data_IF_332108530648
#
_entry.id   IF_332108530648
#
_cell.length_a   1.000
_cell.length_b   1.000
_cell.length_c   1.000
_cell.angle_alpha   90.00
_cell.angle_beta   90.00
_cell.angle_gamma   90.00
#
_symmetry.space_group_name_H-M   'P 1'
#
loop_
_entity.id
_entity.type
_entity.pdbx_description
1 polymer ?
#
# COMPACT_ATOMS: atom_id res chain seq x y z
N UNK A 1 -14.68 -9.62 -68.38
CA UNK A 1 -13.11 -8.19 -67.69
C UNK A 1 -12.65 -8.89 -67.28
N UNK A 2 -11.39 -8.33 -68.05
CA UNK A 2 -10.06 -9.35 -67.55
C UNK A 2 -9.27 -7.94 -66.42
N UNK A 3 -9.43 -8.65 -65.41
CA UNK A 3 -8.39 -8.10 -64.22
C UNK A 3 -6.62 -8.27 -64.37
N UNK A 4 -5.79 -7.23 -64.47
CA UNK A 4 -4.57 -7.77 -64.65
C UNK A 4 -3.99 -8.34 -63.42
N UNK A 5 -2.95 -9.53 -63.78
CA UNK A 5 -2.25 -9.66 -62.72
C UNK A 5 -1.22 -8.35 -62.19
N UNK A 6 -1.30 -7.80 -62.71
CA UNK A 6 -0.51 -6.15 -62.53
C UNK A 6 -1.10 -5.82 -61.70
N UNK A 7 -2.53 -5.22 -61.97
CA UNK A 7 -2.93 -4.38 -60.98
C UNK A 7 -3.73 -5.22 -59.79
N UNK A 8 -3.54 -6.64 -59.62
CA UNK A 8 -3.74 -7.17 -58.40
C UNK A 8 -2.21 -7.41 -57.16
N UNK A 9 -1.62 -7.30 -57.83
CA UNK A 9 -0.09 -6.92 -56.95
C UNK A 9 -0.34 -5.38 -56.49
N UNK A 10 -0.51 -4.01 -57.06
CA UNK A 10 -0.51 -2.99 -56.52
C UNK A 10 -1.81 -3.35 -55.58
N UNK A 11 -2.53 -3.65 -55.60
CA UNK A 11 -3.53 -3.74 -54.29
C UNK A 11 -2.87 -4.68 -53.42
N UNK A 12 -2.28 -5.50 -53.40
CA UNK A 12 -1.56 -5.94 -52.45
C UNK A 12 -0.81 -5.12 -51.73
N UNK A 13 -0.20 -4.84 -52.38
CA UNK A 13 1.19 -3.58 -52.01
C UNK A 13 0.55 -2.51 -51.12
N UNK A 14 -1.15 -1.73 -51.76
CA UNK A 14 -1.83 -1.00 -51.41
C UNK A 14 -2.18 -1.18 -49.77
N UNK A 15 -3.09 -2.40 -49.64
CA UNK A 15 -3.28 -2.99 -48.52
C UNK A 15 -2.43 -3.84 -47.45
N UNK A 16 -1.22 -3.79 -48.00
CA UNK A 16 0.20 -3.81 -46.73
C UNK A 16 0.73 -2.60 -46.19
N UNK A 17 0.10 -1.64 -46.98
CA UNK A 17 0.91 -0.22 -46.52
C UNK A 17 -0.30 0.34 -45.81
N UNK A 18 -1.03 -0.13 -45.74
CA UNK A 18 -2.88 -0.11 -44.71
C UNK A 18 -2.54 -0.54 -43.04
N UNK A 19 -2.11 -1.35 -43.14
CA UNK A 19 -1.56 -2.50 -41.85
C UNK A 19 -0.70 -1.95 -41.40
N UNK A 20 0.58 -0.88 -41.77
CA UNK A 20 1.65 -0.18 -41.48
C UNK A 20 1.57 0.96 -40.30
N UNK A 21 0.08 1.22 -40.02
CA UNK A 21 0.09 2.48 -39.25
C UNK A 21 0.71 2.42 -38.28
N UNK A 22 1.51 3.31 -37.43
CA UNK A 22 2.06 3.42 -35.69
C UNK A 22 0.89 2.86 -35.41
N UNK A 23 0.67 2.07 -34.34
CA UNK A 23 -0.22 1.83 -33.25
C UNK A 23 0.37 2.94 -32.16
N UNK A 24 -0.89 3.50 -31.98
CA UNK A 24 -0.88 5.12 -31.34
C UNK A 24 -0.54 4.12 -29.68
N UNK A 25 0.38 4.36 -29.55
CA UNK A 25 0.59 3.51 -28.16
C UNK A 25 0.31 4.62 -26.70
N UNK A 26 0.55 5.82 -27.23
CA UNK A 26 1.06 6.95 -26.39
C UNK A 26 -0.91 7.17 -25.42
N UNK A 27 -1.61 7.16 -26.29
CA UNK A 27 -2.88 7.46 -25.25
C UNK A 27 -3.55 6.08 -24.25
N UNK A 28 -2.49 5.05 -24.39
CA UNK A 28 -2.88 4.21 -23.81
C UNK A 28 -1.68 4.19 -22.28
N UNK A 29 -0.90 4.81 -22.34
CA UNK A 29 -0.24 5.04 -20.90
C UNK A 29 -0.79 6.58 -20.40
N UNK A 30 -1.37 6.55 -19.82
CA UNK A 30 -1.97 7.97 -19.22
C UNK A 30 -1.68 8.10 -17.76
N UNK A 31 -0.31 8.54 -17.65
CA UNK A 31 -0.38 9.32 -16.47
C UNK A 31 -1.57 9.92 -15.57
N UNK A 32 -1.74 8.96 -14.36
CA UNK A 32 -2.90 9.64 -13.75
C UNK A 32 -2.91 11.28 -13.16
N UNK A 33 -3.71 12.17 -13.72
CA UNK A 33 -3.35 13.26 -13.70
C UNK A 33 -3.75 14.01 -12.32
N UNK A 34 -4.73 12.80 -11.34
CA UNK A 34 -4.87 13.21 -10.01
C UNK A 34 -4.25 12.28 -9.03
N UNK A 35 -3.56 11.33 -9.31
CA UNK A 35 -2.63 11.10 -8.34
C UNK A 35 -1.11 10.95 -8.13
N UNK A 36 -0.60 11.06 -7.13
CA UNK A 36 0.99 11.40 -7.09
C UNK A 36 1.67 9.91 -7.44
N UNK A 37 2.20 10.20 -8.68
CA UNK A 37 2.92 9.38 -8.61
C UNK A 37 4.15 8.96 -7.70
N UNK A 38 4.25 7.68 -7.38
CA UNK A 38 5.49 7.19 -6.91
C UNK A 38 6.89 7.92 -7.69
N UNK A 39 6.88 8.05 -8.82
CA UNK A 39 8.03 8.31 -9.55
C UNK A 39 8.21 10.14 -9.67
N UNK A 40 7.42 10.75 -8.74
CA UNK A 40 6.62 12.21 -8.96
C UNK A 40 7.14 12.39 -7.47
N UNK A 41 6.51 12.16 -6.96
CA UNK A 41 6.77 12.28 -5.17
C UNK A 41 8.08 12.41 -4.62
N UNK A 42 8.93 11.25 -5.04
CA UNK A 42 10.08 11.39 -4.02
C UNK A 42 11.43 11.90 -4.32
N UNK A 43 11.26 13.34 -4.30
CA UNK A 43 12.34 14.05 -5.44
C UNK A 43 12.99 15.32 -4.11
N UNK A 44 13.01 15.25 -3.08
CA UNK A 44 13.38 16.17 -2.00
C UNK A 44 12.77 15.71 -0.50
N UNK A 45 13.97 16.33 0.50
CA UNK A 45 13.30 16.23 1.73
C UNK A 45 12.10 16.33 2.46
N UNK A 46 11.54 17.49 1.79
CA UNK A 46 10.46 18.09 2.39
C UNK A 46 9.41 17.18 2.02
N UNK A 47 9.19 16.24 0.75
CA UNK A 47 8.14 15.44 0.37
C UNK A 47 8.50 13.95 1.17
N UNK A 48 9.62 13.99 1.53
CA UNK A 48 10.44 12.36 2.43
C UNK A 48 9.60 12.54 4.14
N UNK A 49 9.57 14.20 4.54
CA UNK A 49 8.95 14.33 6.01
C UNK A 49 7.34 14.08 5.83
N UNK A 50 6.88 14.51 5.09
CA UNK A 50 5.51 14.66 4.51
C UNK A 50 5.01 13.51 4.48
N UNK A 51 5.70 12.06 3.86
CA UNK A 51 5.65 11.04 4.08
C UNK A 51 6.01 10.26 5.42
N UNK A 52 6.86 10.58 6.07
CA UNK A 52 7.24 9.83 7.54
C UNK A 52 6.05 10.37 8.00
N UNK A 53 5.50 12.18 8.21
CA UNK A 53 4.41 12.52 9.22
C UNK A 53 2.98 11.91 8.88
N UNK A 54 2.97 11.26 7.38
CA UNK A 54 1.86 10.57 7.14
C UNK A 54 1.59 8.81 7.43
N UNK A 55 2.70 8.65 7.50
CA UNK A 55 2.81 6.91 8.24
C UNK A 55 2.25 7.21 9.97
N UNK A 56 2.93 8.23 10.29
CA UNK A 56 2.61 8.03 11.84
C UNK A 56 1.39 8.55 12.25
N UNK A 57 0.91 9.29 11.41
CA UNK A 57 -0.63 9.93 11.44
C UNK A 57 -1.60 8.51 11.09
N UNK A 58 -1.47 7.33 9.94
CA UNK A 58 -2.01 6.42 10.09
C UNK A 58 -2.45 5.70 11.29
N UNK A 59 -0.22 5.21 11.68
CA UNK A 59 -0.58 4.48 13.07
C UNK A 59 -1.08 5.12 14.09
N UNK A 60 -0.94 6.69 14.25
CA UNK A 60 -1.83 7.16 15.29
C UNK A 60 -3.69 7.02 15.10
N UNK A 61 -4.11 6.34 14.35
CA UNK A 61 -5.31 6.30 13.97
C UNK A 61 -5.46 4.54 14.74
N UNK A 62 -4.76 4.12 14.43
CA UNK A 62 -4.94 2.37 14.82
C UNK A 62 -4.76 2.51 16.15
N UNK A 63 -3.62 3.80 16.85
CA UNK A 63 -3.02 3.23 18.58
C UNK A 63 -4.32 3.67 18.99
N UNK A 64 -5.12 4.92 18.54
CA UNK A 64 -6.39 5.37 19.36
C UNK A 64 -7.58 4.81 19.40
N UNK A 65 -7.77 3.70 18.41
CA UNK A 65 -8.23 3.03 18.37
C UNK A 65 -8.63 1.73 18.65
N UNK A 66 -7.34 1.14 17.90
CA UNK A 66 -7.35 -0.61 18.13
C UNK A 66 -6.47 -0.68 19.14
N UNK A 67 -5.39 -0.76 19.03
CA UNK A 67 -4.60 -1.61 19.87
C UNK A 67 -4.94 -1.49 21.83
N UNK A 68 -5.84 -1.03 22.00
CA UNK A 68 -6.81 -1.15 23.77
C UNK A 68 -7.19 -2.39 23.55
N UNK A 69 -8.09 -2.73 22.18
CA UNK A 69 -8.60 -4.17 21.73
C UNK A 69 -7.68 -5.34 21.60
N UNK A 70 -6.45 -5.02 20.92
CA UNK A 70 -5.38 -5.97 20.79
C UNK A 70 -4.52 -5.99 22.17
N UNK A 71 -4.73 -5.43 23.18
CA UNK A 71 -3.45 -5.41 24.27
C UNK A 71 -3.85 -5.76 25.53
N UNK A 72 -5.23 -5.18 25.63
CA UNK A 72 -5.88 -5.00 27.17
C UNK A 72 -7.22 -6.38 27.18
N UNK A 73 -8.39 -5.91 26.16
CA UNK A 73 -9.68 -6.10 26.44
C UNK A 73 -9.88 -7.36 26.22
N UNK A 74 -8.91 -8.23 26.45
CA UNK A 74 -9.34 -9.88 26.43
C UNK A 74 -8.48 -10.06 27.87
N UNK A 75 -8.12 -9.10 28.78
CA UNK A 75 -7.36 -9.59 29.56
C UNK A 75 -9.00 -9.78 31.26
N UNK A 76 -8.59 -9.90 32.37
CA UNK A 76 -9.41 -10.16 33.30
C UNK A 76 -9.69 -8.36 34.11
N UNK A 77 -9.23 -7.56 33.42
CA UNK A 77 -10.02 -6.24 34.26
C UNK A 77 -10.94 -5.39 33.73
N UNK A 78 -11.59 -6.02 32.18
CA UNK A 78 -12.56 -5.39 32.02
C UNK A 78 -13.80 -6.33 32.54
N UNK A 79 -15.18 -5.18 32.75
CA UNK A 79 -16.63 -5.90 32.88
C UNK A 79 -17.78 -5.41 31.90
N UNK A 80 -19.22 -5.77 32.44
CA UNK A 80 -19.99 -4.93 32.08
C UNK A 80 -20.12 -3.68 32.86
N UNK A 81 -20.75 -2.57 31.73
CA UNK A 81 -20.46 -1.40 31.99
C UNK A 81 -22.31 -1.30 32.23
N UNK A 82 -23.19 0.51 32.38
CA UNK A 82 -24.19 0.66 32.74
C UNK A 82 -25.00 1.00 31.13
N UNK A 83 -24.02 1.03 30.32
CA UNK A 83 -24.90 0.96 28.57
C UNK A 83 -24.27 -0.41 27.87
N UNK A 84 -25.48 -0.51 26.80
CA UNK A 84 -25.13 -1.73 25.66
C UNK A 84 -23.57 -2.17 25.75
N UNK A 85 -23.37 -2.99 25.59
CA UNK A 85 -22.01 -3.06 25.48
C UNK A 85 -21.12 -3.41 23.46
N UNK A 86 -22.46 -3.58 22.98
CA UNK A 86 -22.24 -3.69 21.59
C UNK A 86 -21.19 -4.69 21.12
N UNK A 87 -21.59 -5.50 21.82
CA UNK A 87 -20.45 -6.75 21.14
C UNK A 87 -19.20 -6.90 22.04
N UNK A 88 -18.62 -5.35 22.93
CA UNK A 88 -17.44 -5.75 23.15
C UNK A 88 -17.11 -6.71 24.26
N UNK A 89 -17.90 -7.11 25.41
CA UNK A 89 -18.26 -8.14 25.93
C UNK A 89 -17.06 -9.60 25.35
N UNK A 90 -17.56 -9.50 24.08
CA UNK A 90 -16.67 -11.02 23.75
C UNK A 90 -15.36 -11.07 23.98
N UNK A 91 -14.34 -9.99 24.08
CA UNK A 91 -13.12 -9.26 24.15
C UNK A 91 -12.86 -10.17 25.47
N UNK A 92 -13.57 -9.54 26.44
CA UNK A 92 -13.01 -10.44 27.80
C UNK A 92 -13.91 -11.60 28.45
N UNK A 93 -14.80 -11.44 27.58
CA UNK A 93 -15.31 -13.31 27.92
C UNK A 93 -14.42 -14.29 27.09
N UNK A 94 -13.95 -13.51 26.09
CA UNK A 94 -13.08 -14.55 25.15
C UNK A 94 -14.13 -15.71 24.58
N UNK A 95 -14.99 -15.05 24.05
CA UNK A 95 -16.34 -15.51 23.09
C UNK A 95 -16.13 -14.63 21.34
N UNK A 96 -15.23 -14.75 21.28
CA UNK A 96 -14.84 -14.13 19.89
C UNK A 96 -14.91 -15.22 18.48
N UNK A 97 -15.70 -14.93 17.78
CA UNK A 97 -16.11 -15.81 16.41
C UNK A 97 -15.82 -14.97 15.40
N UNK A 98 -15.99 -15.83 13.97
CA UNK A 98 -15.85 -15.54 12.54
C UNK A 98 -16.43 -14.23 11.98
N UNK A 99 -17.70 -14.13 13.10
CA UNK A 99 -18.43 -12.96 12.49
C UNK A 99 -18.18 -11.54 13.65
N UNK A 100 -17.55 -12.31 14.00
CA UNK A 100 -17.05 -10.85 15.16
C UNK A 100 -14.95 -10.90 15.77
N UNK A 101 -14.55 -11.34 14.40
CA UNK A 101 -13.16 -10.98 14.89
C UNK A 101 -12.20 -10.09 15.36
N UNK A 102 -12.68 -8.91 15.41
CA UNK A 102 -12.58 -7.89 15.89
C UNK A 102 -11.78 -6.80 15.17
N UNK A 103 -11.33 -5.74 14.97
CA UNK A 103 -10.14 -5.04 14.26
C UNK A 103 -9.08 -5.40 13.50
N UNK A 104 -9.16 -5.15 11.94
CA UNK A 104 -8.40 -6.07 11.40
C UNK A 104 -7.03 -5.50 10.96
N UNK A 105 -5.78 -6.25 10.48
CA UNK A 105 -4.86 -6.17 10.04
C UNK A 105 -4.40 -5.06 9.12
N UNK A 106 -5.49 -4.56 8.28
CA UNK A 106 -5.80 -3.98 6.77
C UNK A 106 -5.07 -2.56 7.05
N UNK A 107 -4.99 -1.98 7.86
CA UNK A 107 -4.84 -0.88 8.15
C UNK A 107 -3.45 -0.43 8.61
N UNK A 108 -2.83 -1.83 9.50
CA UNK A 108 -1.35 -1.71 9.96
C UNK A 108 -0.38 -2.46 9.00
N UNK A 109 -0.91 -3.01 7.58
CA UNK A 109 -0.48 -3.05 6.64
C UNK A 109 -0.24 -2.09 5.57
N UNK A 110 -1.45 -1.09 5.55
CA UNK A 110 -1.45 0.19 4.94
C UNK A 110 0.19 1.08 5.85
N UNK A 111 0.24 0.75 7.36
CA UNK A 111 1.41 1.87 7.61
C UNK A 111 2.61 0.81 7.78
N UNK A 112 3.22 -0.53 7.17
CA UNK A 112 3.97 -1.01 6.55
C UNK A 112 4.22 -0.79 5.04
N UNK A 113 3.40 -0.29 4.79
CA UNK A 113 3.23 0.14 2.98
C UNK A 113 3.96 1.51 3.15
N UNK A 114 3.66 2.38 4.01
CA UNK A 114 4.50 3.88 4.46
C UNK A 114 6.18 3.75 4.07
N UNK A 115 5.93 2.27 5.30
CA UNK A 115 7.04 2.65 6.09
C UNK A 115 8.15 1.79 5.01
N UNK A 116 7.78 0.75 3.80
CA UNK A 116 8.30 0.27 2.68
C UNK A 116 8.86 1.26 1.79
N UNK A 117 7.52 2.51 1.24
CA UNK A 117 7.91 3.21 0.43
C UNK A 117 9.10 4.49 0.89
N UNK A 118 9.18 4.94 2.44
CA UNK A 118 10.02 5.29 2.82
C UNK A 118 11.65 4.52 2.35
N UNK A 119 11.42 3.47 3.14
CA UNK A 119 12.60 2.37 3.23
C UNK A 119 13.64 2.23 1.19
N UNK A 120 12.21 2.27 0.67
CA UNK A 120 12.48 1.94 -1.00
C UNK A 120 13.36 3.51 -1.83
N UNK A 121 12.89 4.57 -0.90
CA UNK A 121 12.94 5.71 -1.82
C UNK A 121 13.46 7.09 -1.05
N UNK A 122 13.82 7.07 0.17
CA UNK A 122 14.51 8.14 0.94
C UNK A 122 16.06 7.41 0.46
N UNK A 123 17.27 6.41 0.28
CA UNK A 123 18.02 6.28 -0.19
C UNK A 123 18.51 7.31 -1.28
N UNK A 124 17.68 7.08 -2.12
CA UNK A 124 17.90 7.96 -3.35
C UNK A 124 17.59 9.65 -3.80
N UNK A 125 17.14 9.85 -2.39
CA UNK A 125 16.88 11.61 -2.00
C UNK A 125 18.14 12.04 -1.57
N UNK A 126 18.54 13.27 -1.97
CA UNK A 126 19.84 13.96 -1.26
C UNK A 126 19.05 15.31 -0.24
N UNK A 127 19.63 14.82 1.06
CA UNK A 127 19.16 15.61 2.24
C UNK A 127 20.47 16.79 2.24
N UNK A 128 19.84 17.71 3.07
CA UNK A 128 21.37 18.52 3.64
C UNK A 128 21.66 18.06 5.08
N UNK A 129 21.41 17.53 5.28
CA UNK A 129 21.77 16.58 6.37
C UNK A 129 21.50 14.89 6.43
N UNK A 130 22.78 13.93 6.37
CA UNK A 130 22.77 12.43 6.09
C UNK A 130 22.10 12.24 7.86
N UNK A 131 22.58 12.98 8.90
CA UNK A 131 21.62 12.31 10.03
C UNK A 131 20.22 12.45 10.07
N UNK A 132 19.72 12.83 9.47
CA UNK A 132 17.73 13.20 9.13
C UNK A 132 17.90 12.40 8.25
N UNK A 133 18.10 11.95 7.69
CA UNK A 133 17.78 10.82 6.40
C UNK A 133 17.90 9.48 6.92
N UNK A 134 19.34 9.26 8.24
CA UNK A 134 19.62 8.03 8.64
C UNK A 134 18.42 7.98 10.38
N UNK A 135 17.97 8.97 10.52
CA UNK A 135 17.07 9.12 11.29
C UNK A 135 15.79 8.83 10.81
N UNK A 136 15.36 9.12 9.89
CA UNK A 136 13.99 9.18 8.91
C UNK A 136 14.02 7.44 8.85
N UNK A 137 14.96 7.09 7.96
CA UNK A 137 14.74 5.79 7.80
C UNK A 137 15.23 4.46 9.26
N UNK A 138 15.40 4.96 10.12
CA UNK A 138 15.30 4.12 11.43
C UNK A 138 14.22 4.49 12.19
N UNK A 139 13.55 5.64 11.92
CA UNK A 139 12.24 5.64 12.06
C UNK A 139 11.11 4.86 11.52
N UNK A 140 11.49 4.61 9.78
CA UNK A 140 10.62 3.39 9.20
C UNK A 140 10.70 2.09 9.27
N UNK A 141 11.45 1.91 9.46
CA UNK A 141 12.07 0.29 9.85
C UNK A 141 11.61 -0.11 11.44
N UNK A 142 11.59 0.74 12.14
CA UNK A 142 11.18 0.61 13.51
C UNK A 142 9.42 0.28 13.73
N UNK A 143 9.10 1.06 12.57
CA UNK A 143 7.74 1.37 12.76
C UNK A 143 7.29 0.12 11.90
N UNK A 144 8.32 -0.67 11.27
CA UNK A 144 7.87 -1.89 10.38
C UNK A 144 7.76 -2.89 10.91
N UNK A 145 9.11 -2.79 11.97
CA UNK A 145 9.32 -4.36 12.85
C UNK A 145 8.03 -4.20 14.03
N UNK A 146 7.70 -2.84 14.56
CA UNK A 146 6.68 -2.63 15.56
C UNK A 146 5.68 -3.06 15.08
N UNK A 147 4.75 -2.90 14.24
CA UNK A 147 3.98 -3.34 13.61
C UNK A 147 3.76 -4.70 13.64
N UNK A 148 5.03 -5.41 13.07
CA UNK A 148 4.87 -6.93 12.77
C UNK A 148 5.10 -7.18 14.21
N UNK A 149 5.86 -7.02 15.03
CA UNK A 149 5.74 -7.73 15.90
C UNK A 149 3.86 -7.07 16.78
N UNK A 150 3.57 -6.01 16.71
CA UNK A 150 2.09 -6.25 16.98
C UNK A 150 0.95 -7.23 16.34
N UNK A 151 1.21 -7.01 15.47
CA UNK A 151 0.60 -8.73 14.37
C UNK A 151 0.93 -9.51 15.23
N UNK A 152 2.07 -10.26 15.41
CA UNK A 152 2.42 -11.38 15.95
C UNK A 152 2.05 -11.72 17.13
N UNK A 153 1.62 -10.78 18.00
CA UNK A 153 1.21 -11.21 19.76
C UNK A 153 -0.97 -11.24 19.03
N UNK A 154 -0.88 -10.45 18.15
CA UNK A 154 -2.55 -10.44 17.99
C UNK A 154 -2.62 -12.14 17.05
N UNK A 155 -2.18 -12.26 16.09
CA UNK A 155 -2.73 -13.45 14.74
C UNK A 155 -1.82 -14.47 14.92
N UNK A 156 -0.11 -14.51 15.54
CA UNK A 156 0.82 -15.29 15.65
C UNK A 156 1.09 -14.87 13.65
N UNK A 157 1.34 -16.09 13.02
CA UNK A 157 1.87 -16.17 11.71
C UNK A 157 1.49 -15.17 11.15
N UNK A 158 1.89 -14.02 10.25
CA UNK A 158 1.36 -13.24 9.15
C UNK A 158 2.53 -13.06 8.13
N UNK A 159 1.73 -12.93 7.12
CA UNK A 159 2.94 -12.49 5.70
C UNK A 159 3.49 -11.25 6.08
N UNK A 160 4.93 -11.75 6.21
CA UNK A 160 6.39 -10.54 6.05
C UNK A 160 6.01 -9.86 4.50
N UNK A 161 5.48 -8.68 4.20
CA UNK A 161 5.93 -8.13 2.83
C UNK A 161 6.64 -6.94 3.37
N UNK A 162 7.77 -6.71 2.63
CA UNK A 162 9.10 -5.90 2.76
C UNK A 162 9.35 -4.55 2.00
N UNK A 163 8.29 -5.08 0.78
CA UNK A 163 8.53 -4.03 -0.40
C UNK A 163 7.10 -2.99 -0.50
N UNK A 164 7.07 -2.26 -1.34
CA UNK A 164 5.85 -1.43 -1.06
C UNK A 164 5.19 -1.87 -2.80
N UNK A 165 4.20 -1.68 -2.78
CA UNK A 165 2.75 -1.81 -3.73
C UNK A 165 2.33 -0.79 -4.67
N UNK A 166 2.96 -0.84 -5.50
CA UNK A 166 3.33 0.82 -6.55
C UNK A 166 2.68 0.76 -7.77
N UNK A 167 1.71 -0.53 -8.12
CA UNK A 167 1.20 -0.89 -9.46
C UNK A 167 0.07 -2.10 -9.27
N UNK A 168 -0.52 -1.60 -10.71
CA UNK A 168 -1.59 -3.43 -10.86
C UNK A 168 -0.41 -4.06 -10.99
N UNK A 169 -0.27 -5.25 -10.64
CA UNK A 169 0.04 -6.71 -10.91
C UNK A 169 -1.03 -7.22 -10.56
N UNK A 170 -1.41 -8.22 -11.33
CA UNK A 170 -2.17 -8.92 -11.37
C UNK A 170 -1.82 -10.17 -9.96
N UNK A 171 -0.79 -10.72 -10.17
CA UNK A 171 -0.06 -11.20 -9.11
C UNK A 171 0.05 -11.09 -7.78
N UNK A 172 0.01 -9.70 -7.73
CA UNK A 172 0.42 -9.58 -6.41
C UNK A 172 -1.10 -8.50 -5.48
N UNK A 173 -2.01 -8.00 -6.43
CA UNK A 173 -3.15 -7.20 -5.94
C UNK A 173 -4.10 -7.90 -5.89
N UNK A 174 -4.16 -8.42 -4.94
CA UNK A 174 -5.50 -9.91 -5.13
C UNK A 174 -7.12 -8.94 -4.48
#
# INVERSE_FOLDING_TARGET
MKLSIKSLGLYTLVLGALTAAPSCTDQLELTPVSSITAAGFWVNEDNATGALNGMYVRFRDEASNNLFFWGESRSETLTYGLQASEGRERYFENTLDPNFAGPTWLRLYTVIHDANLIIKYVPGINFQNEANKNSMLAQAYTMRAYIYFLMAKTWGGVPIVTDPTEGYDAETTF
#
